data_IF_950885070989
#
_entry.id   IF_950885070989
#
_cell.length_a   1.000
_cell.length_b   1.000
_cell.length_c   1.000
_cell.angle_alpha   90.00
_cell.angle_beta   90.00
_cell.angle_gamma   90.00
#
_symmetry.space_group_name_H-M   'P 1'
#
loop_
_entity.id
_entity.type
_entity.pdbx_description
1 polymer ?
#
# COMPACT_ATOMS: atom_id res chain seq x y z
N UNK A 1 -12.11 -13.89 -12.32
CA UNK A 1 -11.57 -13.89 -13.49
C UNK A 1 -11.34 -12.49 -13.99
N UNK A 2 -12.63 -11.75 -14.02
CA UNK A 2 -12.30 -10.77 -15.02
C UNK A 2 -11.64 -9.63 -14.55
N UNK A 3 -11.84 -9.12 -12.86
CA UNK A 3 -11.44 -8.82 -11.82
C UNK A 3 -9.55 -8.49 -11.82
N UNK A 4 -9.06 -9.28 -12.54
CA UNK A 4 -7.73 -9.94 -12.60
C UNK A 4 -6.81 -9.43 -14.00
N UNK A 5 -7.96 -9.76 -14.95
CA UNK A 5 -7.88 -9.09 -16.33
C UNK A 5 -7.76 -7.57 -16.13
N UNK A 6 -8.79 -6.74 -15.64
CA UNK A 6 -8.69 -5.35 -15.52
C UNK A 6 -7.75 -4.80 -14.32
N UNK A 7 -6.94 -5.68 -13.48
CA UNK A 7 -5.85 -5.04 -12.68
C UNK A 7 -4.93 -4.95 -12.89
N UNK A 8 -4.62 -6.26 -14.16
CA UNK A 8 -3.33 -6.33 -15.28
C UNK A 8 -3.38 -5.93 -16.42
N UNK A 9 -4.40 -4.89 -16.68
CA UNK A 9 -4.41 -4.05 -18.31
C UNK A 9 -3.92 -2.95 -17.87
N UNK A 10 -2.69 -2.23 -18.28
CA UNK A 10 -2.33 -1.04 -18.10
C UNK A 10 -2.48 -0.39 -19.02
N UNK A 11 -3.44 0.76 -18.46
CA UNK A 11 -3.76 1.72 -18.97
C UNK A 11 -2.91 3.10 -18.98
N UNK A 12 -2.57 3.98 -19.95
CA UNK A 12 -1.82 5.44 -20.15
C UNK A 12 -1.99 5.79 -18.74
N UNK A 13 -3.29 5.81 -17.99
CA UNK A 13 -4.14 7.10 -17.06
C UNK A 13 -3.18 6.32 -15.76
N UNK A 14 -3.06 4.27 -15.88
CA UNK A 14 -2.25 4.19 -14.67
C UNK A 14 -0.65 4.96 -14.43
N UNK A 15 -0.53 4.92 -15.52
CA UNK A 15 1.39 5.39 -15.47
C UNK A 15 1.22 6.89 -14.90
N UNK A 16 0.21 7.84 -15.52
CA UNK A 16 0.38 9.06 -14.96
C UNK A 16 -0.41 9.25 -13.66
N UNK A 17 -0.66 8.58 -12.87
CA UNK A 17 -1.53 8.54 -11.23
C UNK A 17 0.29 8.27 -10.88
N UNK A 18 1.05 7.17 -11.08
CA UNK A 18 1.94 6.50 -10.76
C UNK A 18 3.41 8.01 -10.04
N UNK A 19 3.47 8.61 -12.05
CA UNK A 19 4.19 9.47 -12.11
C UNK A 19 3.77 10.86 -11.24
N UNK A 20 2.52 11.49 -11.11
CA UNK A 20 1.91 12.03 -10.42
C UNK A 20 2.41 12.13 -8.92
N UNK A 21 2.04 10.81 -8.06
CA UNK A 21 1.87 10.22 -6.60
C UNK A 21 3.59 10.63 -6.29
N UNK A 22 4.11 10.31 -7.54
CA UNK A 22 6.31 10.64 -7.03
C UNK A 22 6.54 11.87 -7.31
N UNK A 23 5.98 12.48 -8.58
CA UNK A 23 6.54 14.19 -8.69
C UNK A 23 5.75 15.24 -7.90
N UNK A 24 4.87 15.08 -7.39
CA UNK A 24 3.61 15.85 -6.37
C UNK A 24 4.88 16.27 -5.32
N UNK A 25 5.07 15.08 -4.06
CA UNK A 25 5.91 15.12 -3.63
C UNK A 25 7.59 15.73 -3.49
N UNK A 26 8.36 15.36 -4.43
CA UNK A 26 9.44 15.56 -4.93
C UNK A 26 9.31 17.19 -5.67
N UNK A 27 8.50 17.35 -5.81
CA UNK A 27 8.54 18.95 -6.39
C UNK A 27 8.08 20.11 -5.11
N UNK A 28 7.10 19.48 -4.23
CA UNK A 28 6.68 20.77 -2.99
C UNK A 28 7.37 20.43 -2.28
N UNK A 29 8.28 19.08 -1.90
CA UNK A 29 8.69 18.88 -0.72
C UNK A 29 10.54 18.51 -0.50
N UNK A 30 10.92 18.84 -1.93
CA UNK A 30 11.93 18.40 -2.26
C UNK A 30 12.57 17.12 -2.05
N UNK A 31 12.93 16.58 -1.20
CA UNK A 31 13.51 15.18 -0.83
C UNK A 31 12.30 14.05 -0.30
N UNK A 32 12.42 13.32 -0.99
CA UNK A 32 11.68 11.98 -0.36
C UNK A 32 11.87 11.22 0.76
N UNK A 33 11.90 11.08 2.04
CA UNK A 33 12.35 10.30 2.59
C UNK A 33 12.39 8.80 2.87
N UNK A 34 13.42 8.51 2.13
CA UNK A 34 13.37 6.91 1.53
C UNK A 34 15.18 6.83 1.68
N UNK A 35 15.35 5.86 2.73
CA UNK A 35 17.06 5.59 3.20
C UNK A 35 16.67 3.78 3.11
N UNK A 36 17.57 2.79 2.58
CA UNK A 36 17.46 1.69 2.73
C UNK A 36 18.36 1.63 3.90
N UNK A 37 17.60 0.71 4.34
CA UNK A 37 18.03 0.26 6.06
C UNK A 37 17.56 -0.58 6.18
N UNK A 38 18.45 -1.68 7.12
CA UNK A 38 18.22 -3.06 6.85
C UNK A 38 17.37 -3.62 8.26
N UNK A 39 17.44 -2.46 9.15
CA UNK A 39 16.49 -1.91 10.13
C UNK A 39 14.87 -2.30 10.05
N UNK A 40 14.97 -1.01 9.20
CA UNK A 40 13.65 -1.07 8.37
C UNK A 40 12.84 -1.91 7.39
N UNK A 41 14.03 -2.45 7.43
CA UNK A 41 14.08 -3.59 6.32
C UNK A 41 13.02 -4.55 7.38
N UNK A 42 13.37 -5.25 8.09
CA UNK A 42 13.50 -6.29 9.03
C UNK A 42 12.03 -5.73 10.06
N UNK A 43 11.69 -4.13 10.46
CA UNK A 43 10.64 -4.02 10.66
C UNK A 43 9.46 -4.19 10.51
N UNK A 44 9.84 -3.54 8.63
CA UNK A 44 8.23 -3.99 7.86
C UNK A 44 8.04 -5.41 8.06
N UNK A 45 9.23 -6.44 7.74
CA UNK A 45 8.75 -7.69 7.57
C UNK A 45 8.22 -8.42 8.30
N UNK A 46 8.67 -7.97 9.99
CA UNK A 46 8.01 -8.22 11.36
C UNK A 46 6.91 -7.78 11.45
N UNK A 47 6.37 -6.70 11.10
CA UNK A 47 5.17 -6.45 10.96
C UNK A 47 4.09 -6.90 10.07
N UNK A 48 4.43 -7.25 9.31
CA UNK A 48 3.82 -7.65 7.55
C UNK A 48 3.10 -9.17 8.17
N UNK A 49 4.27 -9.86 9.11
CA UNK A 49 4.48 -10.99 10.04
C UNK A 49 2.97 -11.18 10.12
N UNK A 50 3.28 -10.09 11.56
CA UNK A 50 2.13 -10.31 12.64
C UNK A 50 0.68 -10.16 12.04
N UNK A 51 0.62 -9.02 10.97
CA UNK A 51 -0.82 -8.38 10.97
C UNK A 51 -0.85 -10.29 9.29
N UNK A 52 -0.18 -9.76 8.62
CA UNK A 52 -0.83 -11.06 7.78
C UNK A 52 -0.85 -12.70 7.53
N UNK A 53 -0.34 -13.21 8.91
CA UNK A 53 -0.07 -14.36 9.03
C UNK A 53 -0.90 -14.87 9.38
N UNK A 54 -2.32 -14.20 9.98
CA UNK A 54 -3.70 -14.53 11.14
C UNK A 54 -4.49 -14.17 9.31
N UNK A 55 -3.94 -13.26 8.69
CA UNK A 55 -5.06 -13.34 7.62
C UNK A 55 -4.76 -14.50 6.67
N UNK A 56 -3.87 -14.83 6.25
CA UNK A 56 -2.76 -16.39 5.40
C UNK A 56 -3.83 -17.24 6.06
N UNK A 57 -4.13 -17.34 7.50
CA UNK A 57 -4.36 -19.13 8.24
C UNK A 57 -6.03 -18.53 8.31
N UNK A 58 -6.53 -17.66 8.29
CA UNK A 58 -8.03 -17.09 8.45
C UNK A 58 -8.28 -17.90 6.95
N UNK A 59 -7.60 -17.04 5.92
CA UNK A 59 -8.20 -17.40 4.06
C UNK A 59 -8.13 -19.07 3.97
N UNK A 60 -7.20 -19.73 4.35
CA UNK A 60 -6.76 -21.16 4.39
C UNK A 60 -7.86 -21.96 4.90
N UNK A 61 -8.44 -21.53 6.25
CA UNK A 61 -9.53 -22.06 6.87
C UNK A 61 -10.83 -21.93 6.31
N UNK A 62 -10.70 -21.44 5.20
CA UNK A 62 -11.68 -20.77 4.30
C UNK A 62 -11.94 -21.47 2.63
N UNK A 63 -11.12 -22.15 2.68
CA UNK A 63 -10.54 -22.91 1.89
C UNK A 63 -9.89 -22.59 0.80
N UNK A 64 -9.54 -20.94 1.17
CA UNK A 64 -8.53 -20.30 0.03
C UNK A 64 -6.99 -20.75 -0.28
N UNK A 65 -6.76 -21.06 -1.75
CA UNK A 65 -5.16 -21.47 -1.96
C UNK A 65 -4.49 -20.25 -2.43
N UNK A 66 -3.33 -20.26 -2.22
CA UNK A 66 -2.19 -19.02 -2.40
C UNK A 66 -1.83 -19.24 -3.68
N UNK A 67 -2.17 -18.23 -5.03
CA UNK A 67 -1.56 -19.02 -6.07
C UNK A 67 -0.40 -17.37 -6.24
N UNK A 68 0.92 -17.82 -6.48
CA UNK A 68 1.97 -17.25 -6.83
C UNK A 68 1.47 -16.21 -8.12
N UNK A 69 1.74 -14.59 -7.66
CA UNK A 69 1.28 -14.01 -9.10
C UNK A 69 2.67 -13.74 -9.79
N UNK A 70 2.55 -13.77 -11.02
CA UNK A 70 3.72 -13.41 -11.92
C UNK A 70 4.44 -12.56 -11.68
N UNK A 71 5.60 -12.62 -12.09
CA UNK A 71 6.58 -11.68 -11.73
C UNK A 71 6.88 -10.34 -12.44
N UNK A 72 6.15 -10.03 -12.99
CA UNK A 72 5.30 -8.93 -13.44
C UNK A 72 4.55 -7.96 -12.60
N UNK A 73 3.74 -8.88 -12.29
CA UNK A 73 2.61 -8.80 -10.81
C UNK A 73 3.32 -7.72 -9.63
N UNK A 74 4.02 -9.18 -9.32
CA UNK A 74 5.12 -8.62 -7.98
C UNK A 74 5.80 -7.13 -8.32
N UNK A 75 6.77 -6.96 -9.19
CA UNK A 75 7.53 -6.02 -9.89
C UNK A 75 5.99 -4.98 -9.44
N UNK A 76 5.13 -4.49 -10.21
CA UNK A 76 4.35 -4.05 -10.37
C UNK A 76 4.06 -3.43 -9.21
N UNK A 77 3.00 -4.20 -8.20
CA UNK A 77 2.46 -3.91 -6.87
C UNK A 77 3.68 -3.58 -5.94
N UNK A 78 4.62 -3.47 -6.18
CA UNK A 78 5.85 -3.08 -5.29
C UNK A 78 6.38 -1.81 -6.30
N UNK A 79 6.52 -1.55 -7.43
CA UNK A 79 7.20 -0.24 -7.36
C UNK A 79 6.17 0.50 -8.29
N UNK A 80 5.08 -0.06 -9.35
CA UNK A 80 3.89 1.05 -9.52
C UNK A 80 2.85 1.12 -8.42
N UNK A 81 2.73 0.47 -7.64
CA UNK A 81 1.02 1.23 -6.30
C UNK A 81 2.25 1.36 -4.99
N UNK A 82 2.88 0.22 -4.25
CA UNK A 82 3.28 0.44 -2.96
C UNK A 82 4.32 1.61 -2.69
N UNK A 83 5.26 1.54 -3.48
CA UNK A 83 6.36 2.51 -3.37
C UNK A 83 5.72 3.87 -3.55
N UNK A 84 4.94 4.28 -4.68
CA UNK A 84 4.54 5.71 -5.34
C UNK A 84 3.51 6.14 -4.13
N UNK A 85 2.47 5.55 -3.93
CA UNK A 85 1.36 5.78 -2.60
C UNK A 85 2.20 6.12 -1.30
N UNK A 86 2.87 4.94 -1.12
CA UNK A 86 3.58 5.36 0.57
C UNK A 86 4.53 6.81 0.46
N UNK A 87 4.92 7.18 -0.81
CA UNK A 87 5.75 8.57 -0.95
C UNK A 87 4.91 9.51 -1.15
N UNK A 88 3.33 9.51 -1.55
CA UNK A 88 2.57 10.54 -0.98
C UNK A 88 1.93 10.71 0.20
N UNK A 89 1.59 9.57 0.52
CA UNK A 89 0.54 9.85 1.46
C UNK A 89 1.31 9.82 2.99
N UNK A 90 2.68 9.15 2.82
CA UNK A 90 3.26 8.85 3.87
C UNK A 90 4.63 10.00 3.48
N UNK A 91 5.18 9.73 3.20
CA UNK A 91 6.51 10.47 2.83
C UNK A 91 5.85 12.37 2.99
N UNK A 92 4.78 12.32 1.55
CA UNK A 92 4.38 14.01 1.65
C UNK A 92 3.30 14.15 2.50
N UNK A 93 1.88 13.68 2.22
CA UNK A 93 0.97 14.08 2.85
C UNK A 93 1.01 13.89 4.99
N UNK A 94 1.36 13.35 5.52
CA UNK A 94 1.41 12.83 6.87
C UNK A 94 2.47 13.75 7.06
N UNK A 95 3.28 14.03 6.51
CA UNK A 95 4.43 14.47 7.11
C UNK A 95 4.03 15.94 6.71
N UNK A 96 3.47 16.64 5.45
CA UNK A 96 3.15 17.92 5.80
C UNK A 96 2.18 18.00 7.08
N UNK A 97 1.55 17.31 7.44
CA UNK A 97 0.83 17.56 8.67
C UNK A 97 1.02 17.04 9.96
N UNK A 98 2.41 17.01 9.83
CA UNK A 98 2.91 16.98 11.19
C UNK A 98 3.55 15.66 12.38
N UNK A 99 3.55 14.30 11.12
CA UNK A 99 3.79 12.63 11.28
C UNK A 99 3.68 12.61 12.42
N UNK A 100 2.08 12.56 13.06
CA UNK A 100 1.42 12.49 14.39
C UNK A 100 0.50 11.98 14.36
N UNK A 101 0.14 11.34 15.32
CA UNK A 101 -1.30 10.14 15.26
C UNK A 101 -2.65 10.90 14.95
N UNK A 102 -3.03 12.54 14.82
CA UNK A 102 -3.39 13.07 14.02
C UNK A 102 -3.61 12.87 12.48
N UNK A 103 -2.56 13.02 12.15
CA UNK A 103 -2.08 13.27 10.96
C UNK A 103 -2.10 11.64 10.20
N UNK A 104 -1.65 10.57 11.30
CA UNK A 104 -1.98 9.72 10.49
C UNK A 104 -3.19 8.89 10.34
N UNK A 105 -4.44 9.43 11.20
CA UNK A 105 -5.90 9.14 11.15
C UNK A 105 -6.18 9.44 10.15
N UNK A 106 -6.18 10.98 9.96
CA UNK A 106 -6.47 11.62 8.80
C UNK A 106 -6.18 11.15 6.97
N UNK A 107 -4.90 10.88 6.93
CA UNK A 107 -3.93 10.35 5.87
C UNK A 107 -4.56 9.21 5.32
N UNK A 108 -5.01 8.29 6.81
CA UNK A 108 -5.23 6.79 6.35
C UNK A 108 -6.75 6.85 6.00
N UNK A 109 -7.74 8.16 6.64
CA UNK A 109 -9.15 8.12 5.74
C UNK A 109 -8.84 8.86 4.37
N UNK A 110 -8.43 9.64 4.48
CA UNK A 110 -8.32 9.95 2.59
C UNK A 110 -7.75 8.86 1.96
N UNK A 111 -6.63 8.15 2.05
CA UNK A 111 -6.08 6.90 1.63
C UNK A 111 -7.37 5.91 1.11
N UNK A 112 -8.26 5.20 2.41
CA UNK A 112 -9.55 4.67 2.37
C UNK A 112 -10.79 5.43 1.07
N UNK A 113 -10.15 6.65 0.89
CA UNK A 113 -11.26 7.59 -0.01
C UNK A 113 -11.12 7.53 -1.22
N UNK A 114 -9.31 7.16 -1.68
CA UNK A 114 -9.13 7.04 -3.08
C UNK A 114 -9.20 5.80 -3.81
N UNK A 115 -10.21 4.74 -2.70
CA UNK A 115 -10.41 3.59 -3.03
C UNK A 115 -12.04 3.52 -3.47
N UNK A 116 -12.70 4.80 -3.34
CA UNK A 116 -14.27 4.71 -3.36
C UNK A 116 -14.70 4.46 -4.49
N UNK A 117 -13.64 4.74 -5.72
CA UNK A 117 -14.15 4.45 -7.32
C UNK A 117 -14.21 2.55 -7.57
N UNK A 118 -13.54 2.41 -6.76
CA UNK A 118 -13.51 0.71 -6.91
C UNK A 118 -14.64 0.09 -6.22
N UNK A 119 -15.43 0.79 -4.98
CA UNK A 119 -16.89 0.62 -4.29
C UNK A 119 -17.52 0.96 -6.03
N UNK A 120 -17.80 1.92 -6.51
CA UNK A 120 -18.96 2.38 -6.93
C UNK A 120 -18.55 1.49 -8.51
N UNK A 121 -17.62 1.63 -9.11
CA UNK A 121 -17.56 0.90 -10.22
C UNK A 121 -17.60 -0.56 -10.75
N UNK A 122 -16.92 -1.23 -9.14
CA UNK A 122 -16.62 -2.55 -8.78
C UNK A 122 -17.79 -3.69 -8.12
N UNK A 123 -18.64 -2.68 -7.48
CA UNK A 123 -19.30 -3.37 -6.36
C UNK A 123 -17.95 -3.46 -5.14
N UNK A 124 -16.83 -3.26 -5.16
CA UNK A 124 -15.89 -3.90 -3.98
C UNK A 124 -16.29 -3.23 -2.43
N UNK A 125 -16.82 -3.50 -1.83
CA UNK A 125 -17.16 -2.66 -0.37
C UNK A 125 -15.63 -3.15 0.77
N UNK A 126 -14.95 -4.04 0.35
CA UNK A 126 -13.71 -4.44 0.72
C UNK A 126 -12.54 -3.39 0.75
N UNK A 127 -12.77 -2.50 -0.49
CA UNK A 127 -11.72 -1.85 -0.98
C UNK A 127 -11.54 -0.34 0.25
N UNK A 128 -12.92 -0.25 1.11
CA UNK A 128 -12.83 0.56 1.72
C UNK A 128 -12.15 0.19 3.19
N UNK A 129 -11.95 -1.07 3.52
CA UNK A 129 -11.17 -1.36 4.47
C UNK A 129 -9.69 -1.22 4.26
N UNK A 130 -9.21 -0.74 3.03
CA UNK A 130 -7.99 -0.58 2.96
C UNK A 130 -7.54 0.90 4.24
N UNK A 131 -8.43 1.44 4.99
CA UNK A 131 -8.63 2.18 5.82
C UNK A 131 -7.32 1.97 7.34
N UNK A 132 -7.71 0.35 7.18
CA UNK A 132 -7.06 -0.03 8.27
C UNK A 132 -5.62 -0.88 8.42
N UNK A 133 -5.25 -1.27 6.93
CA UNK A 133 -3.59 -1.62 7.05
C UNK A 133 -3.04 -0.33 6.70
N UNK A 134 -4.17 0.97 6.26
CA UNK A 134 -3.28 2.50 6.53
C UNK A 134 -2.74 2.67 7.32
N UNK A 135 -3.57 2.42 8.74
CA UNK A 135 -3.40 2.69 10.22
C UNK A 135 -1.78 2.05 10.57
N UNK A 136 -1.59 1.13 9.58
CA UNK A 136 -0.33 0.22 10.22
C UNK A 136 0.51 0.79 9.41
N UNK A 137 0.23 0.83 8.34
CA UNK A 137 1.37 2.00 7.01
C UNK A 137 1.71 3.44 7.78
N UNK A 138 0.62 3.62 8.41
CA UNK A 138 0.95 5.14 8.89
C UNK A 138 2.26 5.03 10.33
N UNK A 139 1.02 4.40 10.99
CA UNK A 139 2.29 4.07 12.10
C UNK A 139 4.16 3.39 11.93
N UNK A 140 4.06 2.99 10.67
CA UNK A 140 5.43 2.42 10.74
C UNK A 140 6.62 3.76 10.35
N UNK A 141 5.78 4.42 9.40
CA UNK A 141 6.16 5.53 8.75
C UNK A 141 6.64 6.66 10.15
N UNK A 142 5.32 7.17 11.01
CA UNK A 142 5.64 7.72 12.38
C UNK A 142 6.96 7.27 13.17
N UNK A 143 6.92 5.60 13.04
CA UNK A 143 8.38 4.81 13.98
C UNK A 143 9.21 5.57 13.65
N UNK A 144 9.84 5.68 12.09
CA UNK A 144 10.84 5.09 11.41
C UNK A 144 11.25 6.31 10.51
N UNK A 145 10.31 7.41 9.99
CA UNK A 145 10.47 8.56 9.10
C UNK A 145 11.08 8.25 8.09
N UNK A 146 10.84 7.03 7.32
CA UNK A 146 11.22 6.32 6.21
C UNK A 146 9.94 4.88 5.93
N UNK A 147 9.70 5.51 4.66
CA UNK A 147 8.17 5.23 3.58
C UNK A 147 9.08 3.34 3.01
N UNK A 148 10.20 3.01 3.31
CA UNK A 148 10.35 1.68 3.16
C UNK A 148 9.50 0.68 4.00
N UNK A 149 9.52 0.71 5.31
CA UNK A 149 8.96 -0.11 6.10
C UNK A 149 7.50 0.16 5.97
N UNK A 150 6.93 0.70 5.27
CA UNK A 150 5.86 0.87 4.76
C UNK A 150 5.76 0.59 3.65
N UNK A 151 5.90 0.70 2.60
CA UNK A 151 6.09 0.17 1.39
C UNK A 151 6.30 -1.32 1.21
N UNK A 152 7.24 -2.12 2.13
CA UNK A 152 6.97 -3.25 2.43
C UNK A 152 5.52 -3.94 2.80
N UNK A 153 5.95 -3.10 4.29
CA UNK A 153 4.05 -3.83 4.76
C UNK A 153 3.16 -3.98 3.38
N UNK A 154 2.83 -3.00 2.71
CA UNK A 154 1.39 -2.48 1.41
C UNK A 154 2.23 -3.94 0.50
N UNK A 155 3.10 -3.30 -0.47
CA UNK A 155 3.37 -4.82 -1.15
C UNK A 155 2.91 -5.58 -0.67
N UNK A 156 3.32 -6.62 0.62
CA UNK A 156 3.28 -7.47 0.88
C UNK A 156 1.93 -7.63 1.24
N UNK A 157 1.23 -6.73 1.83
CA UNK A 157 -0.52 -7.09 2.20
C UNK A 157 -1.27 -7.17 0.51
N UNK A 158 -1.16 -6.58 -0.33
CA UNK A 158 -1.66 -6.07 -1.74
C UNK A 158 -1.16 -7.58 -2.01
N UNK A 159 0.07 -8.27 -2.51
CA UNK A 159 0.23 -9.39 -2.85
C UNK A 159 -0.25 -10.96 -2.32
N UNK A 160 -0.46 -10.57 -0.76
CA UNK A 160 -1.00 -12.09 -0.05
C UNK A 160 -2.90 -11.54 -0.21
N UNK A 161 -3.40 -10.74 -0.01
CA UNK A 161 -4.86 -10.12 -0.52
C UNK A 161 -5.35 -10.62 -2.13
N UNK A 162 -4.43 -9.96 -3.10
CA UNK A 162 -4.47 -10.90 -5.05
C UNK A 162 -4.19 -12.10 -4.91
N UNK A 163 -3.17 -12.70 -3.86
CA UNK A 163 -2.80 -13.85 -4.06
C UNK A 163 -3.97 -15.24 -3.38
N UNK A 164 -4.43 -15.27 -2.81
CA UNK A 164 -5.83 -15.81 -2.44
C UNK A 164 -6.61 -15.77 -3.53
N UNK A 165 -7.10 -16.65 -3.80
CA UNK A 165 -8.24 -17.28 -4.83
C UNK A 165 -9.39 -18.28 -3.97
#
# INVERSE_FOLDING_TARGET
>A
MAYVYHAFSLSFVKYLIVLFLVAIPSLLQGKIKFRFSVRDILIGITISAVFLLPFCYYMSQRGKTFVFLPTSALLFQVFGIAFPEEIYFRGFLQDCLGNNIRAMIVVSFLFSLTHVPQLIVYGDPYSLLTFFPSLVMGSLYMRTSNVLSSTIFHALANIMFLGFL
#
